data_IF_628192199434
#
_entry.id   IF_628192199434
#
_cell.length_a   1.000
_cell.length_b   1.000
_cell.length_c   1.000
_cell.angle_alpha   90.00
_cell.angle_beta   90.00
_cell.angle_gamma   90.00
#
_symmetry.space_group_name_H-M   'P 1'
#
loop_
_entity.id
_entity.type
_entity.pdbx_description
1 polymer ?
#
# COMPACT_ATOMS: atom_id res chain seq x y z
N UNK A 1 10.46 34.29 11.02
CA UNK A 1 11.39 33.00 10.96
C UNK A 1 12.60 33.53 10.65
N UNK A 2 13.22 32.87 11.40
CA UNK A 2 14.45 32.55 11.51
C UNK A 2 15.78 32.48 10.30
N UNK A 3 16.47 32.61 9.17
CA UNK A 3 17.34 31.95 8.66
C UNK A 3 18.85 31.80 9.27
N UNK A 4 19.21 30.79 9.33
CA UNK A 4 20.42 30.67 9.38
C UNK A 4 21.45 29.61 8.29
N UNK A 5 22.41 30.05 8.11
CA UNK A 5 23.43 28.72 7.40
C UNK A 5 24.55 27.86 8.04
N UNK A 6 24.06 26.85 7.83
CA UNK A 6 24.65 25.88 8.51
C UNK A 6 25.26 24.76 7.36
N UNK A 7 26.65 24.44 7.46
CA UNK A 7 27.62 23.44 6.63
C UNK A 7 26.80 23.88 4.74
N UNK A 8 26.88 25.02 4.91
CA UNK A 8 26.73 25.35 3.20
C UNK A 8 25.14 25.77 3.00
N UNK A 9 24.11 24.86 4.53
CA UNK A 9 22.95 24.66 3.61
C UNK A 9 21.99 25.89 4.47
N UNK A 10 20.99 26.15 3.66
CA UNK A 10 20.04 27.18 4.71
C UNK A 10 19.22 26.02 5.26
N UNK A 11 18.88 26.95 6.79
CA UNK A 11 17.96 26.37 7.63
C UNK A 11 17.25 27.35 8.00
N UNK A 12 15.44 26.66 7.77
CA UNK A 12 14.85 28.09 8.27
C UNK A 12 14.24 27.42 9.91
N UNK A 13 14.25 27.86 10.63
CA UNK A 13 13.34 28.20 12.24
C UNK A 13 11.85 28.68 11.95
N UNK A 14 11.22 27.28 12.31
CA UNK A 14 9.69 27.66 11.89
C UNK A 14 8.72 27.48 13.15
N UNK A 15 8.13 27.76 13.60
CA UNK A 15 6.94 27.38 14.81
C UNK A 15 6.82 25.98 14.93
N UNK A 16 7.04 25.08 14.30
CA UNK A 16 6.90 23.49 14.28
C UNK A 16 8.57 23.08 14.18
N UNK A 17 9.15 23.68 14.26
CA UNK A 17 10.55 23.44 14.35
C UNK A 17 11.90 23.62 13.34
N UNK A 18 13.11 23.20 13.39
CA UNK A 18 13.87 23.57 12.55
C UNK A 18 14.19 22.71 11.11
N UNK A 19 13.88 23.39 9.54
CA UNK A 19 13.95 22.63 8.02
C UNK A 19 15.25 23.21 7.94
N UNK A 20 15.41 22.59 7.11
CA UNK A 20 16.87 22.16 5.45
C UNK A 20 16.28 22.97 4.46
N UNK A 21 17.14 23.78 4.04
CA UNK A 21 16.68 23.86 2.25
C UNK A 21 17.65 23.18 1.92
N UNK A 22 17.20 21.90 0.73
CA UNK A 22 18.12 21.21 0.18
C UNK A 22 18.46 21.89 -1.01
N UNK A 23 19.20 21.70 -1.42
CA UNK A 23 19.82 22.25 -2.98
C UNK A 23 18.78 20.93 -3.63
N UNK A 24 18.62 21.56 -5.39
CA UNK A 24 18.04 20.38 -6.10
C UNK A 24 18.94 19.32 -5.93
N UNK A 25 19.83 19.42 -6.37
CA UNK A 25 21.51 18.56 -6.65
C UNK A 25 21.24 17.34 -5.79
N UNK A 26 20.33 17.38 -4.56
CA UNK A 26 20.45 16.48 -3.10
C UNK A 26 18.93 15.87 -3.09
N UNK A 27 18.32 16.35 -3.79
CA UNK A 27 16.65 15.98 -3.60
C UNK A 27 16.64 14.13 -4.12
N UNK A 28 17.01 14.42 -4.95
CA UNK A 28 17.15 12.44 -5.55
C UNK A 28 17.90 11.84 -4.62
N UNK A 29 18.70 12.06 -3.76
CA UNK A 29 19.76 11.34 -2.73
C UNK A 29 18.72 10.98 -1.41
N UNK A 30 18.25 12.16 -1.28
CA UNK A 30 17.55 12.04 0.22
C UNK A 30 15.74 11.43 -0.16
N UNK A 31 15.41 11.74 -0.87
CA UNK A 31 13.93 10.62 -1.89
C UNK A 31 13.95 9.63 -1.06
N UNK A 32 15.48 9.22 -2.35
CA UNK A 32 16.19 7.95 -2.19
C UNK A 32 16.29 7.09 -0.87
N UNK A 33 17.11 7.85 0.32
CA UNK A 33 17.47 7.45 1.40
C UNK A 33 15.99 7.28 2.54
N UNK A 34 15.09 8.09 1.79
CA UNK A 34 14.34 8.44 2.67
C UNK A 34 12.48 7.54 2.87
N UNK A 35 12.58 7.17 1.06
CA UNK A 35 11.84 6.21 0.48
C UNK A 35 11.94 4.97 0.76
N UNK A 36 13.30 4.44 0.64
CA UNK A 36 13.92 3.31 0.73
C UNK A 36 14.22 2.67 1.73
N UNK A 37 14.07 3.47 3.03
CA UNK A 37 14.18 2.80 4.12
C UNK A 37 13.20 1.53 4.73
N UNK A 38 13.95 0.19 5.02
CA UNK A 38 13.02 -0.59 5.31
C UNK A 38 12.09 -0.22 6.35
N UNK A 39 12.10 1.14 7.34
CA UNK A 39 11.10 1.45 8.29
C UNK A 39 10.39 2.47 7.38
N UNK A 40 10.50 2.67 6.41
CA UNK A 40 9.76 3.73 5.25
C UNK A 40 8.68 2.47 4.16
N UNK A 41 9.05 0.91 4.18
CA UNK A 41 8.65 0.01 3.88
C UNK A 41 7.76 0.04 1.80
N UNK A 42 8.49 1.36 1.76
CA UNK A 42 8.29 1.37 0.28
C UNK A 42 6.60 1.70 0.32
N UNK A 43 5.54 2.23 1.65
CA UNK A 43 4.81 2.78 1.88
C UNK A 43 4.05 3.77 0.82
N UNK A 44 2.90 4.31 -0.02
CA UNK A 44 2.46 5.11 -0.82
C UNK A 44 3.19 6.57 -0.62
N UNK A 45 2.96 6.83 -1.58
CA UNK A 45 3.82 8.30 -1.33
C UNK A 45 3.55 9.54 0.07
N UNK A 46 2.18 9.45 0.42
CA UNK A 46 2.15 10.31 1.74
C UNK A 46 3.00 10.12 2.74
N UNK A 47 3.17 8.88 2.90
CA UNK A 47 4.44 8.51 4.52
C UNK A 47 5.92 9.24 3.75
N UNK A 48 6.38 9.12 2.79
CA UNK A 48 7.40 9.94 2.18
C UNK A 48 7.49 11.41 2.21
N UNK A 49 6.51 12.20 1.49
CA UNK A 49 5.88 13.68 2.15
C UNK A 49 6.42 13.87 3.70
N UNK A 50 5.40 13.21 4.07
CA UNK A 50 5.33 13.06 5.37
C UNK A 50 6.48 13.29 6.27
N UNK A 51 8.00 12.14 5.90
CA UNK A 51 9.36 12.32 6.55
C UNK A 51 10.22 13.31 6.01
N UNK A 52 9.77 13.63 4.91
CA UNK A 52 10.69 14.82 4.02
C UNK A 52 10.05 16.00 4.32
N UNK A 53 8.54 16.41 4.82
CA UNK A 53 8.74 17.99 5.15
C UNK A 53 8.52 17.30 6.28
N UNK A 54 9.12 16.73 7.48
CA UNK A 54 9.51 16.93 8.94
C UNK A 54 10.88 17.14 9.08
N UNK A 55 11.78 17.31 7.75
CA UNK A 55 13.05 17.63 7.75
C UNK A 55 13.27 18.75 6.88
N UNK A 56 12.57 18.73 6.09
CA UNK A 56 13.05 20.14 4.82
C UNK A 56 12.31 20.29 4.23
N UNK A 57 12.21 21.69 3.91
CA UNK A 57 11.14 22.63 3.56
C UNK A 57 11.69 23.31 1.72
N UNK A 58 11.03 23.29 1.11
CA UNK A 58 10.96 24.08 -0.15
C UNK A 58 9.59 24.19 -1.13
N UNK A 59 9.43 25.66 -1.58
CA UNK A 59 7.95 25.50 -2.16
C UNK A 59 7.74 24.39 -3.56
N UNK A 60 6.36 23.72 -2.71
CA UNK A 60 6.22 22.65 -4.04
C UNK A 60 7.07 21.18 -3.68
N UNK A 61 7.44 20.93 -2.36
CA UNK A 61 7.83 19.82 -1.59
C UNK A 61 6.80 18.35 -1.91
N UNK A 62 5.87 18.69 -1.88
CA UNK A 62 5.19 17.39 -2.01
C UNK A 62 4.81 17.43 -3.16
N UNK A 63 4.70 18.41 -4.45
CA UNK A 63 4.14 17.74 -5.85
C UNK A 63 5.72 17.09 -6.31
N UNK A 64 6.90 17.60 -5.48
CA UNK A 64 7.98 16.71 -6.35
C UNK A 64 8.24 15.65 -5.78
N UNK A 65 8.49 15.17 -4.32
CA UNK A 65 7.98 14.00 -3.82
C UNK A 65 6.98 13.14 -4.72
N UNK A 66 5.95 13.40 -4.82
CA UNK A 66 5.06 12.92 -5.28
C UNK A 66 5.78 12.48 -6.73
N UNK A 67 6.08 13.08 -7.27
CA UNK A 67 6.33 13.04 -8.69
C UNK A 67 7.75 12.20 -9.14
N UNK A 68 8.52 12.01 -8.39
CA UNK A 68 9.74 10.63 -7.85
C UNK A 68 9.16 10.10 -7.81
N UNK A 69 8.19 9.63 -6.27
CA UNK A 69 7.74 8.47 -5.87
C UNK A 69 6.58 7.20 -7.05
N UNK A 70 6.15 8.32 -7.84
CA UNK A 70 5.75 8.11 -9.01
C UNK A 70 6.45 6.98 -10.31
N UNK A 71 7.59 7.73 -10.22
CA UNK A 71 9.05 7.18 -10.72
C UNK A 71 9.59 6.00 -10.66
N UNK A 72 8.80 5.51 -9.17
CA UNK A 72 10.29 4.34 -8.33
C UNK A 72 9.95 2.98 -9.10
N UNK A 73 10.76 2.54 -9.81
CA UNK A 73 10.54 0.75 -10.33
C UNK A 73 10.08 0.12 -9.28
N UNK A 74 10.74 0.34 -8.54
CA UNK A 74 10.07 -0.60 -7.25
C UNK A 74 8.84 -0.46 -6.70
N UNK A 75 7.85 0.75 -6.70
CA UNK A 75 6.79 0.83 -6.25
C UNK A 75 5.96 0.49 -7.41
N UNK A 76 6.39 0.88 -8.55
CA UNK A 76 5.70 0.73 -9.79
C UNK A 76 5.18 -0.86 -9.98
N UNK A 77 6.50 -2.00 -10.14
CA UNK A 77 6.64 -3.04 -10.05
C UNK A 77 5.53 -4.12 -8.80
N UNK A 78 5.45 -3.47 -7.48
CA UNK A 78 4.42 -3.94 -6.51
C UNK A 78 2.59 -3.79 -7.20
N UNK A 79 2.88 -2.48 -7.84
CA UNK A 79 1.50 -1.90 -8.03
C UNK A 79 1.39 -2.59 -9.18
N UNK A 80 2.04 -2.98 -9.97
CA UNK A 80 1.07 -3.96 -11.47
C UNK A 80 0.99 -4.93 -10.70
N UNK A 81 -0.22 -5.11 -10.21
CA UNK A 81 -0.89 -6.50 -10.16
C UNK A 81 -1.96 -6.52 -11.80
N UNK A 82 -1.06 -7.10 -12.67
CA UNK A 82 -2.10 -7.33 -13.82
C UNK A 82 -3.44 -7.40 -13.27
N UNK A 83 -4.82 -6.14 -13.66
CA UNK A 83 -5.88 -6.40 -13.70
C UNK A 83 -6.25 -7.70 -14.45
N UNK A 84 -6.04 -8.78 -14.05
CA UNK A 84 -6.96 -9.50 -14.39
C UNK A 84 -8.28 -9.09 -14.48
N UNK A 85 -9.02 -9.19 -15.61
CA UNK A 85 -9.91 -8.99 -16.54
C UNK A 85 -10.93 -10.18 -16.03
N UNK A 86 -10.96 -10.72 -14.63
CA UNK A 86 -11.89 -11.80 -14.61
C UNK A 86 -13.33 -11.40 -15.15
N UNK A 87 -13.76 -12.35 -16.12
CA UNK A 87 -15.13 -12.12 -16.83
C UNK A 87 -15.90 -12.04 -15.50
N UNK A 88 -17.41 -11.63 -15.50
CA UNK A 88 -18.35 -12.22 -14.39
C UNK A 88 -18.53 -13.54 -14.59
N UNK A 89 -17.90 -14.48 -13.98
CA UNK A 89 -19.13 -15.79 -13.59
C UNK A 89 -20.27 -16.25 -13.71
N UNK A 90 -20.40 -16.94 -14.92
CA UNK A 90 -21.33 -17.53 -15.33
C UNK A 90 -22.29 -18.57 -14.95
N UNK A 91 -23.36 -18.85 -14.69
CA UNK A 91 -23.60 -20.20 -13.73
C UNK A 91 -23.98 -20.73 -15.20
N UNK A 92 -23.41 -22.22 -14.54
CA UNK A 92 -22.97 -23.45 -15.67
C UNK A 92 -24.65 -23.94 -15.61
N UNK A 93 -25.13 -24.15 -17.06
CA UNK A 93 -26.48 -24.38 -17.18
C UNK A 93 -26.80 -25.85 -16.06
N UNK A 94 -27.80 -25.53 -15.63
CA UNK A 94 -28.54 -27.02 -14.79
C UNK A 94 -28.45 -28.00 -15.87
N UNK A 95 -27.98 -29.47 -15.33
CA UNK A 95 -28.35 -30.96 -15.74
C UNK A 95 -29.40 -31.12 -14.76
N UNK A 96 -29.98 -32.69 -15.53
CA UNK A 96 -31.06 -33.56 -14.03
C UNK A 96 -30.86 -33.46 -13.35
N UNK A 97 -31.62 -33.82 -12.04
CA UNK A 97 -31.75 -34.22 -10.88
C UNK A 97 -30.04 -35.33 -10.04
N UNK A 98 -29.43 -34.77 -9.70
CA UNK A 98 -28.21 -35.23 -9.35
C UNK A 98 -27.15 -35.24 -10.05
N UNK A 99 -26.89 -34.46 -11.42
CA UNK A 99 -25.85 -34.28 -11.78
C UNK A 99 -24.91 -33.63 -11.29
N UNK A 100 -25.22 -32.31 -10.90
CA UNK A 100 -23.72 -31.43 -10.39
C UNK A 100 -24.10 -31.63 -8.39
N UNK A 101 -23.57 -31.32 -7.53
CA UNK A 101 -23.49 -31.13 -6.03
C UNK A 101 -22.11 -30.20 -5.74
N UNK A 102 -22.91 -29.22 -5.00
CA UNK A 102 -22.03 -28.14 -4.50
C UNK A 102 -21.66 -28.62 -3.28
N UNK A 103 -20.56 -28.71 -3.23
CA UNK A 103 -20.16 -29.43 -1.58
C UNK A 103 -19.20 -28.20 -0.81
N UNK A 104 -19.49 -27.37 0.22
CA UNK A 104 -18.63 -27.01 1.29
C UNK A 104 -18.57 -27.75 2.34
N UNK A 105 -17.30 -27.00 3.13
CA UNK A 105 -17.19 -27.30 4.39
C UNK A 105 -17.25 -25.94 5.56
N UNK A 106 -18.37 -25.70 6.15
CA UNK A 106 -18.51 -24.75 7.17
C UNK A 106 -17.67 -25.05 8.45
N UNK A 107 -17.13 -24.49 8.90
CA UNK A 107 -16.45 -24.28 10.32
C UNK A 107 -15.18 -23.49 10.65
N UNK A 108 -14.26 -23.39 11.71
CA UNK A 108 -14.72 -24.33 12.94
C UNK A 108 -15.84 -24.04 13.62
N UNK A 109 -16.76 -24.50 14.21
CA UNK A 109 -17.76 -23.98 15.14
C UNK A 109 -17.46 -24.16 16.26
N UNK A 110 -17.73 -23.44 17.67
CA UNK A 110 -17.61 -23.09 18.21
C UNK A 110 -18.45 -24.57 19.16
N UNK A 111 -17.52 -25.55 20.28
CA UNK A 111 -18.39 -26.55 20.65
C UNK A 111 -18.01 -26.86 22.30
N UNK A 112 -18.64 -27.28 22.71
CA UNK A 112 -17.93 -28.17 24.45
C UNK A 112 -17.34 -29.20 24.11
N UNK A 113 -16.25 -29.16 24.42
CA UNK A 113 -15.56 -30.95 25.04
C UNK A 113 -15.30 -31.43 23.93
N UNK A 114 -14.60 -31.31 23.11
CA UNK A 114 -14.37 -32.80 21.58
C UNK A 114 -15.36 -32.71 20.90
N UNK A 115 -16.20 -31.79 20.49
CA UNK A 115 -17.24 -32.08 19.71
C UNK A 115 -17.07 -31.95 18.07
N UNK A 116 -17.54 -32.36 17.26
CA UNK A 116 -17.55 -32.19 15.44
C UNK A 116 -17.61 -30.49 15.53
N UNK A 117 -16.40 -29.95 14.64
CA UNK A 117 -16.39 -28.34 14.79
C UNK A 117 -16.47 -28.37 13.30
N UNK A 118 -17.05 -29.19 12.63
CA UNK A 118 -16.90 -28.77 10.76
C UNK A 118 -18.39 -29.74 10.68
N UNK A 119 -18.96 -28.90 9.48
CA UNK A 119 -20.51 -29.19 9.13
C UNK A 119 -19.95 -29.40 7.36
N UNK A 120 -20.16 -30.71 6.79
CA UNK A 120 -20.22 -30.66 5.29
C UNK A 120 -21.39 -30.41 4.50
N UNK A 121 -21.59 -29.70 3.79
CA UNK A 121 -22.66 -29.12 3.22
C UNK A 121 -22.69 -29.45 2.01
N UNK A 122 -24.11 -30.57 1.46
CA UNK A 122 -24.07 -31.06 0.39
C UNK A 122 -25.41 -30.46 -0.81
N UNK A 123 -25.08 -29.34 -1.11
CA UNK A 123 -26.26 -29.22 -1.86
C UNK A 123 -26.69 -29.94 -4.00
N UNK A 124 -27.36 -29.84 -4.26
CA UNK A 124 -27.55 -29.90 -5.70
C UNK A 124 -28.50 -28.97 -5.98
N UNK A 125 -28.92 -28.72 -7.59
CA UNK A 125 -30.10 -28.11 -7.78
C UNK A 125 -30.61 -28.20 -9.23
N UNK A 126 -31.46 -28.92 -9.45
CA UNK A 126 -32.49 -28.99 -10.97
C UNK A 126 -32.39 -27.64 -11.54
N UNK A 127 -32.36 -27.87 -12.94
CA UNK A 127 -32.45 -26.72 -13.60
C UNK A 127 -34.30 -26.15 -13.85
#
# INVERSE_FOLDING_TARGET
MKVESLFALVVIHTSRGKKVILPPALWSVVFKKLHGSIWAGHLRGPHACGRVSQLYWWPGLHGEVDRWVRGCRECGSRKARPRQVIPPLRSLRGGDVGDRWDLDVAGPFPVAEGGERYVIVCNWRAA
#
